data_IF_015993586917
#
_entry.id   IF_015993586917
#
_cell.length_a   1.000
_cell.length_b   1.000
_cell.length_c   1.000
_cell.angle_alpha   90.00
_cell.angle_beta   90.00
_cell.angle_gamma   90.00
#
_symmetry.space_group_name_H-M   'P 1'
#
loop_
_entity.id
_entity.type
_entity.pdbx_description
1 polymer ?
#
# COMPACT_ATOMS: atom_id res chain seq x y z
N UNK A 1 -14.24 7.51 20.08
CA UNK A 1 -13.60 8.46 19.79
C UNK A 1 -12.02 8.74 18.92
N UNK A 2 -11.73 7.70 18.71
CA UNK A 2 -10.72 7.62 17.82
C UNK A 2 -10.97 7.41 16.58
N UNK A 3 -12.31 7.04 16.22
CA UNK A 3 -12.62 7.02 14.66
C UNK A 3 -13.02 8.41 13.92
N UNK A 4 -12.99 9.10 15.03
CA UNK A 4 -13.36 10.63 14.32
C UNK A 4 -11.99 11.15 13.59
N UNK A 5 -10.68 10.48 13.71
CA UNK A 5 -9.65 11.13 13.47
C UNK A 5 -9.48 10.27 12.17
N UNK A 6 -9.88 9.35 11.60
CA UNK A 6 -9.85 8.37 10.73
C UNK A 6 -10.77 8.65 9.30
N UNK A 7 -10.58 9.22 8.79
CA UNK A 7 -11.65 9.94 7.50
C UNK A 7 -11.80 8.87 6.53
N UNK A 8 -12.91 8.23 6.10
CA UNK A 8 -13.26 7.35 5.03
C UNK A 8 -13.06 7.70 3.92
N UNK A 9 -12.36 7.21 3.22
CA UNK A 9 -12.31 7.13 1.57
C UNK A 9 -12.87 6.03 0.80
N UNK A 10 -14.05 6.68 -0.37
CA UNK A 10 -14.51 5.42 -0.86
C UNK A 10 -13.59 5.58 -2.45
N UNK A 11 -13.23 4.93 -3.09
CA UNK A 11 -12.72 5.30 -4.55
C UNK A 11 -13.36 3.74 -5.47
N UNK A 12 -13.96 4.54 -6.63
CA UNK A 12 -14.18 3.61 -7.68
C UNK A 12 -13.30 2.98 -8.53
N UNK A 13 -13.49 1.75 -8.60
CA UNK A 13 -12.58 0.91 -9.64
C UNK A 13 -12.32 1.87 -11.12
N UNK A 14 -10.79 1.72 -11.12
CA UNK A 14 -10.19 2.59 -12.30
C UNK A 14 -9.45 4.15 -11.26
N UNK A 15 -10.12 4.69 -10.51
CA UNK A 15 -9.72 5.73 -9.63
C UNK A 15 -8.38 6.13 -9.17
N UNK A 16 -7.54 7.17 -9.11
CA UNK A 16 -6.38 7.37 -8.80
C UNK A 16 -7.00 7.83 -7.46
N UNK A 17 -6.25 7.38 -6.43
CA UNK A 17 -5.99 7.61 -4.89
C UNK A 17 -5.39 9.19 -4.44
N UNK A 18 -3.62 8.88 -5.18
CA UNK A 18 -2.85 9.57 -5.38
C UNK A 18 -2.06 9.42 -6.32
N UNK A 19 -1.73 10.72 -7.20
CA UNK A 19 -0.22 10.10 -8.10
C UNK A 19 0.66 10.87 -7.99
N UNK A 20 2.01 10.45 -8.33
CA UNK A 20 3.11 10.31 -8.16
C UNK A 20 4.13 11.80 -8.60
N UNK A 21 4.49 12.39 -7.82
CA UNK A 21 5.18 13.76 -7.94
C UNK A 21 4.03 14.86 -7.06
N UNK A 22 2.57 14.46 -6.74
CA UNK A 22 2.06 15.11 -5.84
C UNK A 22 2.24 15.65 -4.32
N UNK A 23 2.52 16.74 -3.70
CA UNK A 23 2.13 16.33 -2.37
C UNK A 23 1.42 15.66 -1.66
N UNK A 24 2.13 15.13 -0.53
CA UNK A 24 1.45 13.81 0.33
C UNK A 24 1.30 14.46 1.81
N UNK A 25 -0.21 14.84 2.34
CA UNK A 25 -0.14 14.66 3.99
C UNK A 25 -1.02 13.82 4.71
N UNK A 26 -1.30 12.51 3.72
CA UNK A 26 -1.94 11.54 4.46
C UNK A 26 -1.40 10.10 3.78
N UNK A 27 -1.48 8.99 4.74
CA UNK A 27 -1.28 8.10 4.72
C UNK A 27 -2.71 7.36 4.11
N UNK A 28 -3.05 6.32 3.63
CA UNK A 28 -4.25 5.21 3.29
C UNK A 28 -4.27 3.85 4.22
N UNK A 29 -5.13 3.28 4.64
CA UNK A 29 -5.14 2.26 5.35
C UNK A 29 -6.50 0.96 4.10
N UNK A 30 -6.21 0.50 3.33
CA UNK A 30 -7.24 -0.07 2.61
C UNK A 30 -8.46 -1.42 3.48
N UNK A 31 -9.02 -1.11 3.31
CA UNK A 31 -10.17 -1.68 4.43
C UNK A 31 -11.29 -2.80 3.60
N UNK A 32 -11.31 -2.17 2.09
CA UNK A 32 -12.02 -3.04 1.42
C UNK A 32 -11.15 -2.95 -0.39
N UNK A 33 -11.38 -4.01 -1.29
CA UNK A 33 -10.72 -3.79 -2.31
C UNK A 33 -9.31 -3.91 -3.07
N UNK A 34 -8.64 -3.59 -3.55
CA UNK A 34 -7.33 -3.76 -4.45
C UNK A 34 -6.78 -2.57 -5.05
N UNK A 35 -5.28 -2.28 -4.35
CA UNK A 35 -5.23 -1.03 -5.25
C UNK A 35 -3.67 -1.61 -5.62
N UNK A 36 -3.62 -1.30 -6.62
CA UNK A 36 -2.03 -0.84 -7.94
C UNK A 36 -1.54 0.38 -7.16
N UNK A 37 -0.03 -0.06 -6.38
CA UNK A 37 0.71 1.05 -6.42
C UNK A 37 2.33 0.98 -7.55
N UNK A 38 2.27 1.96 -8.16
CA UNK A 38 3.46 1.97 -9.22
C UNK A 38 4.28 3.23 -9.54
N UNK A 39 5.09 3.13 -10.57
CA UNK A 39 5.97 4.30 -11.12
C UNK A 39 5.52 4.01 -12.35
N UNK A 40 5.57 5.20 -13.05
CA UNK A 40 5.54 5.05 -14.88
C UNK A 40 6.69 5.92 -15.18
N UNK A 41 7.91 5.49 -16.32
CA UNK A 41 8.97 6.04 -16.61
C UNK A 41 8.73 6.87 -17.39
N UNK A 42 9.44 7.56 -18.15
CA UNK A 42 9.43 8.83 -19.14
C UNK A 42 8.81 7.87 -20.85
N UNK A 43 9.28 6.71 -20.77
CA UNK A 43 8.70 5.95 -21.83
C UNK A 43 7.52 4.83 -21.94
N UNK A 44 6.73 5.82 -21.10
CA UNK A 44 5.33 5.55 -20.53
C UNK A 44 5.35 3.35 -20.23
N UNK A 45 6.54 3.26 -19.30
CA UNK A 45 6.59 1.59 -19.25
C UNK A 45 5.93 1.78 -17.36
N UNK A 46 5.18 0.91 -17.40
CA UNK A 46 4.53 0.71 -15.96
C UNK A 46 5.51 -0.41 -14.82
N UNK A 47 6.26 0.16 -13.97
CA UNK A 47 6.68 -0.73 -12.88
C UNK A 47 5.59 -0.52 -11.46
N UNK A 48 5.13 -1.98 -11.45
CA UNK A 48 4.20 -2.26 -10.52
C UNK A 48 5.08 -2.62 -9.28
N UNK A 49 5.04 -1.81 -7.94
CA UNK A 49 5.80 -2.19 -6.90
C UNK A 49 4.82 -2.78 -5.77
N UNK A 50 3.77 -2.90 -5.40
CA UNK A 50 3.21 -3.96 -4.90
C UNK A 50 1.17 -3.85 -5.33
N UNK A 51 1.03 -4.96 -4.95
CA UNK A 51 -0.59 -4.46 -5.03
C UNK A 51 -1.07 -4.46 -3.56
N UNK A 52 -1.80 -3.67 -2.85
CA UNK A 52 -2.14 -3.67 -1.66
C UNK A 52 -3.94 -3.88 -1.28
N UNK A 53 -3.94 -4.78 -0.53
CA UNK A 53 -5.21 -4.83 0.02
C UNK A 53 -5.72 -4.96 1.75
N UNK A 54 -6.79 -5.62 1.68
CA UNK A 54 -7.10 -4.88 3.36
C UNK A 54 -6.22 -5.03 4.25
N UNK A 55 -5.67 -3.95 5.30
CA UNK A 55 -4.44 -4.33 6.12
C UNK A 55 -3.35 -3.55 5.72
N UNK A 56 -3.30 -3.30 4.45
CA UNK A 56 -2.18 -2.56 3.59
C UNK A 56 -2.15 -1.27 3.89
N UNK A 57 -1.18 -0.69 4.35
CA UNK A 57 -0.90 0.74 4.21
C UNK A 57 -0.13 1.76 3.04
N UNK A 58 -0.40 2.40 2.31
CA UNK A 58 0.27 3.41 1.11
C UNK A 58 -0.02 4.47 1.34
N UNK A 59 0.67 4.93 0.67
CA UNK A 59 1.09 6.47 1.08
C UNK A 59 1.93 6.94 2.18
N UNK A 60 2.63 6.38 2.87
CA UNK A 60 3.30 6.43 4.42
C UNK A 60 4.69 6.98 4.08
N UNK A 61 5.06 6.94 3.36
CA UNK A 61 7.10 7.38 2.89
C UNK A 61 6.00 8.97 3.08
N UNK A 62 5.44 10.07 2.18
CA UNK A 62 5.38 11.18 1.98
C UNK A 62 4.76 12.16 3.53
N UNK A 63 4.17 11.04 4.44
CA UNK A 63 3.34 11.24 5.74
C UNK A 63 4.44 11.68 7.10
N UNK A 64 5.75 10.54 6.46
CA UNK A 64 7.04 10.72 7.61
C UNK A 64 7.99 11.56 7.13
N UNK A 65 8.10 11.18 5.79
CA UNK A 65 9.07 12.36 5.20
C UNK A 65 8.52 12.86 4.22
N UNK A 66 8.71 14.50 4.42
CA UNK A 66 7.79 15.31 3.86
C UNK A 66 8.91 15.65 2.23
N UNK A 67 8.33 14.85 1.15
CA UNK A 67 8.41 14.56 -0.28
C UNK A 67 7.77 14.36 -0.94
N UNK A 68 7.60 14.44 -2.23
CA UNK A 68 6.63 14.26 -2.84
C UNK A 68 6.40 12.50 -3.15
N UNK A 69 4.51 12.18 -3.34
CA UNK A 69 4.49 11.01 -3.46
C UNK A 69 5.40 10.19 -4.37
N UNK A 70 6.38 9.41 -3.79
CA UNK A 70 7.11 8.37 -4.65
C UNK A 70 6.69 7.88 -5.86
N UNK A 71 5.25 7.10 -5.85
CA UNK A 71 4.46 6.22 -6.90
C UNK A 71 2.96 6.59 -7.12
N UNK A 72 2.23 6.27 -7.70
CA UNK A 72 0.79 6.64 -8.07
C UNK A 72 -0.06 5.13 -7.80
N UNK A 73 -0.84 5.42 -6.63
CA UNK A 73 -1.97 4.52 -6.35
C UNK A 73 -2.91 4.34 -7.02
N UNK A 74 -3.60 3.74 -7.68
CA UNK A 74 -4.68 3.48 -8.57
C UNK A 74 -5.83 2.42 -8.01
N UNK A 75 -6.85 2.01 -7.77
CA UNK A 75 -7.59 1.02 -7.13
C UNK A 75 -7.73 0.18 -8.46
N UNK A 76 -7.67 -0.95 -8.14
CA UNK A 76 -7.89 -1.88 -9.47
C UNK A 76 -9.57 -2.27 -9.29
N UNK A 77 -10.10 -2.61 -7.99
CA UNK A 77 -11.63 -2.53 -7.71
C UNK A 77 -12.23 -1.24 -6.92
N UNK A 78 -13.49 -1.60 -6.83
CA UNK A 78 -14.25 -0.56 -5.72
C UNK A 78 -13.01 -0.53 -4.24
N UNK A 79 -12.69 0.37 -3.86
CA UNK A 79 -11.96 0.82 -3.00
C UNK A 79 -12.43 1.24 -1.41
N UNK A 80 -12.49 1.01 -0.50
CA UNK A 80 -12.67 1.63 0.90
C UNK A 80 -11.22 1.99 1.74
N UNK A 81 -11.05 2.65 1.98
CA UNK A 81 -10.11 3.08 2.83
C UNK A 81 -10.18 4.34 4.10
N UNK A 82 -9.10 4.40 4.78
CA UNK A 82 -9.05 4.98 6.42
C UNK A 82 -7.80 5.91 5.82
N UNK A 83 -8.09 7.26 5.77
CA UNK A 83 -7.11 8.05 5.07
C UNK A 83 -6.82 8.89 6.91
N UNK A 84 -5.88 9.31 6.71
CA UNK A 84 -4.69 9.19 8.21
C UNK A 84 -4.02 10.51 7.79
N UNK A 85 -4.11 11.66 8.20
CA UNK A 85 -2.89 12.78 8.37
C UNK A 85 -1.90 13.10 9.40
N UNK A 86 -0.84 14.06 9.46
CA UNK A 86 -0.03 13.99 10.16
C UNK A 86 -0.94 13.92 11.79
N UNK A 87 -1.41 15.02 11.49
CA UNK A 87 -1.93 15.40 13.17
C UNK A 87 -2.62 14.55 13.75
N UNK A 88 -3.77 13.91 13.10
CA UNK A 88 -4.54 12.36 13.27
C UNK A 88 -3.81 11.45 14.01
N UNK A 89 -2.53 10.96 13.24
CA UNK A 89 -1.74 10.06 13.20
C UNK A 89 -0.80 10.27 14.62
N UNK A 90 -0.37 11.34 15.08
CA UNK A 90 0.04 11.89 15.95
C UNK A 90 -0.81 11.95 17.54
N UNK A 91 -2.29 12.03 17.25
CA UNK A 91 -2.94 11.84 18.30
C UNK A 91 -2.81 10.62 18.49
N UNK A 92 -2.70 9.74 17.49
CA UNK A 92 -3.58 8.22 17.59
C UNK A 92 -2.24 7.38 18.32
N UNK A 93 -0.90 8.17 17.99
CA UNK A 93 0.41 7.79 18.82
C UNK A 93 0.05 7.77 20.23
N UNK A 94 -0.62 9.07 20.70
CA UNK A 94 -0.18 9.48 22.04
C UNK A 94 -1.31 8.92 22.71
N UNK A 95 -2.30 8.56 22.06
CA UNK A 95 -3.64 7.76 22.76
C UNK A 95 -3.34 6.47 22.89
N UNK A 96 -2.53 5.52 22.25
CA UNK A 96 -2.82 4.18 21.69
C UNK A 96 -0.86 3.73 21.81
N UNK A 97 -0.46 3.89 23.27
CA UNK A 97 1.32 3.84 22.76
C UNK A 97 1.77 2.11 22.04
N UNK A 98 0.53 1.56 21.70
CA UNK A 98 1.33 0.34 20.73
C UNK A 98 1.16 0.54 19.56
N UNK A 99 0.57 1.47 18.92
CA UNK A 99 0.49 1.98 17.73
C UNK A 99 1.75 2.22 16.79
N UNK A 100 3.02 2.76 17.29
CA UNK A 100 4.21 3.17 17.07
C UNK A 100 4.68 1.23 17.18
N UNK A 101 4.62 0.37 17.61
CA UNK A 101 5.34 -0.58 17.58
C UNK A 101 4.64 -1.20 16.08
N UNK A 102 3.25 -0.93 15.85
CA UNK A 102 2.68 -1.95 14.87
C UNK A 102 3.09 -1.31 13.96
N UNK A 103 3.28 0.36 13.85
CA UNK A 103 3.78 0.63 12.37
C UNK A 103 5.36 0.62 12.13
N UNK A 104 5.89 0.19 13.17
CA UNK A 104 7.41 -0.44 12.67
C UNK A 104 7.31 -1.94 12.47
N UNK A 105 6.23 -2.46 12.84
CA UNK A 105 6.00 -3.98 12.23
C UNK A 105 6.16 -4.05 10.75
N UNK A 106 4.93 -2.94 10.29
CA UNK A 106 4.55 -2.63 9.36
C UNK A 106 5.52 -2.58 8.17
N UNK A 107 6.37 -1.06 8.89
CA UNK A 107 7.40 -0.57 8.20
C UNK A 107 8.68 -1.70 7.70
N UNK A 108 8.61 -2.20 8.79
CA UNK A 108 9.79 -3.86 8.59
C UNK A 108 9.38 -5.01 7.38
N UNK A 109 8.34 -4.78 7.63
CA UNK A 109 7.64 -6.08 6.64
C UNK A 109 7.66 -5.80 5.39
N UNK A 110 7.62 -4.43 5.22
CA UNK A 110 7.42 -3.89 4.11
C UNK A 110 8.92 -3.64 3.36
N UNK A 111 9.87 -2.99 3.89
CA UNK A 111 11.05 -3.32 3.70
C UNK A 111 12.10 -4.55 3.57
N UNK A 112 11.45 -5.72 4.50
CA UNK A 112 11.77 -7.18 4.26
C UNK A 112 11.57 -7.61 2.45
N UNK A 113 10.21 -6.84 2.55
CA UNK A 113 9.36 -7.50 0.73
C UNK A 113 10.00 -7.04 -0.28
N UNK A 114 10.55 -5.30 -0.14
CA UNK A 114 11.61 -4.42 -1.25
C UNK A 114 12.84 -5.33 -1.31
N UNK A 115 13.42 -5.97 -0.59
CA UNK A 115 14.53 -6.46 -0.60
C UNK A 115 14.56 -8.00 -1.05
N UNK A 116 13.42 -8.54 -0.95
CA UNK A 116 13.08 -9.78 -1.23
C UNK A 116 12.60 -9.74 -3.29
N UNK A 117 12.12 -8.35 -3.20
CA UNK A 117 12.08 -7.91 -5.13
C UNK A 117 13.27 -8.05 -5.62
N UNK A 118 13.83 -7.04 -4.85
CA UNK A 118 15.56 -6.44 -5.72
C UNK A 118 16.31 -7.78 -5.52
N UNK A 119 16.21 -8.65 -5.06
CA UNK A 119 17.23 -9.86 -4.91
C UNK A 119 16.71 -10.83 -6.24
N UNK A 120 15.37 -10.98 -6.16
CA UNK A 120 14.53 -11.79 -7.15
C UNK A 120 14.72 -11.04 -8.84
N UNK A 121 14.74 -10.33 -8.85
CA UNK A 121 15.49 -9.23 -10.06
C UNK A 121 16.93 -9.70 -10.23
N UNK A 122 17.78 -9.98 -9.58
CA UNK A 122 19.18 -9.60 -9.75
C UNK A 122 19.67 -11.35 -9.64
N UNK A 123 19.38 -12.19 -8.82
CA UNK A 123 19.15 -13.67 -8.86
C UNK A 123 18.63 -14.75 -9.24
N UNK A 124 17.10 -14.15 -9.74
CA UNK A 124 15.96 -15.28 -10.32
C UNK A 124 15.44 -15.26 -11.59
N UNK A 125 15.60 -15.98 -12.20
CA UNK A 125 15.23 -16.10 -13.93
C UNK A 125 13.88 -15.95 -13.54
N UNK A 126 13.41 -15.68 -14.82
CA UNK A 126 11.92 -14.93 -15.04
C UNK A 126 10.76 -16.07 -14.94
N UNK A 127 11.16 -17.60 -15.41
CA UNK A 127 9.94 -17.97 -14.71
C UNK A 127 9.97 -18.52 -13.07
N UNK A 128 10.99 -18.29 -12.62
CA UNK A 128 10.70 -18.52 -11.19
C UNK A 128 9.93 -17.51 -10.08
N UNK A 129 10.68 -16.13 -11.05
CA UNK A 129 10.18 -15.26 -10.69
C UNK A 129 8.21 -14.85 -10.73
N UNK A 130 7.84 -15.35 -11.64
CA UNK A 130 6.27 -15.58 -12.35
C UNK A 130 6.00 -16.43 -11.54
N UNK A 131 6.79 -17.85 -10.69
CA UNK A 131 5.25 -18.80 -10.08
C UNK A 131 5.44 -17.75 -8.73
N UNK A 132 6.80 -17.26 -8.16
CA UNK A 132 7.31 -16.41 -6.62
C UNK A 132 5.40 -15.60 -6.78
N UNK A 133 5.50 -14.70 -7.84
CA UNK A 133 4.62 -13.92 -8.28
C UNK A 133 3.05 -14.55 -8.01
N UNK A 134 2.68 -15.60 -8.60
CA UNK A 134 1.63 -16.53 -8.49
C UNK A 134 1.59 -16.82 -7.05
N UNK A 135 2.35 -17.68 -6.65
CA UNK A 135 2.42 -17.98 -5.09
C UNK A 135 1.93 -16.54 -4.21
N UNK A 136 2.20 -15.44 -4.24
CA UNK A 136 2.00 -14.23 -3.75
C UNK A 136 0.69 -14.00 -3.84
N UNK A 137 -0.12 -13.74 -4.65
CA UNK A 137 -1.07 -13.55 -5.37
C UNK A 137 -2.13 -15.00 -4.60
N UNK A 138 -2.19 -15.78 -4.09
CA UNK A 138 -2.97 -17.09 -3.47
C UNK A 138 -3.17 -15.48 -1.83
N UNK A 139 -2.56 -14.82 -1.53
CA UNK A 139 -3.16 -14.32 -0.37
C UNK A 139 -4.28 -13.40 -1.13
N UNK A 140 -4.44 -13.50 -1.94
CA UNK A 140 -5.64 -12.78 -2.84
C UNK A 140 -6.90 -13.67 -3.56
N UNK A 141 -6.32 -14.96 -3.48
CA UNK A 141 -7.34 -16.16 -4.39
C UNK A 141 -8.80 -16.14 -2.87
N UNK A 142 -9.43 -17.23 -3.57
CA UNK A 142 -10.21 -17.49 -3.07
C UNK A 142 -10.26 -18.95 -3.43
N UNK A 143 -10.37 -20.15 -2.34
CA UNK A 143 -10.67 -21.86 -2.71
C UNK A 143 -11.51 -21.41 -3.77
N UNK A 144 -11.74 -22.90 -4.12
CA UNK A 144 -12.82 -23.22 -5.02
C UNK A 144 -14.35 -23.28 -4.40
N UNK A 145 -14.32 -23.02 -3.59
CA UNK A 145 -15.74 -22.56 -2.84
C UNK A 145 -16.31 -21.34 -2.57
N UNK A 146 -15.08 -20.29 -3.03
CA UNK A 146 -15.42 -18.89 -2.78
C UNK A 146 -14.83 -18.49 -1.36
N UNK A 147 -14.30 -18.94 -0.34
CA UNK A 147 -14.11 -18.77 0.55
C UNK A 147 -12.51 -17.80 0.53
N UNK A 148 -11.95 -17.44 1.46
CA UNK A 148 -10.47 -16.74 1.58
C UNK A 148 -10.05 -17.57 2.21
#
# INVERSE_FOLDING_TARGET
MLDSLLVRVEIPSGGVIFAEGEPGDRLYIVTAGKVKVGRTSADARELVLMIAGPSDMIGSLALFDPVPRASTATALTAVEALAVNRPALRAWISACPEIPDRLLQVLARRLRRTNSTLSDQIFTDVPARVAKALLLARQFGTDASGRR
#
